data_IF_221858873794
#
_entry.id   IF_221858873794
#
_cell.length_a   1.000
_cell.length_b   1.000
_cell.length_c   1.000
_cell.angle_alpha   90.00
_cell.angle_beta   90.00
_cell.angle_gamma   90.00
#
_symmetry.space_group_name_H-M   'P 1'
#
loop_
_entity.id
_entity.type
_entity.pdbx_description
1 polymer ?
#
# COMPACT_ATOMS: atom_id res chain seq x y z
N UNK A 1 -8.07 14.65 -14.28
CA UNK A 1 -8.48 13.62 -13.27
C UNK A 1 -9.02 14.90 -12.38
N UNK A 2 -10.39 14.53 -11.60
CA UNK A 2 -11.11 15.23 -10.81
C UNK A 2 -9.83 15.38 -9.36
N UNK A 3 -10.31 16.64 -9.10
CA UNK A 3 -8.85 17.49 -8.07
C UNK A 3 -8.84 16.49 -6.39
N UNK A 4 -10.21 16.06 -6.35
CA UNK A 4 -10.22 14.87 -5.08
C UNK A 4 -8.88 14.11 -5.44
N UNK A 5 -9.24 13.26 -6.36
CA UNK A 5 -8.90 11.92 -6.69
C UNK A 5 -6.44 12.19 -6.32
N UNK A 6 -6.52 13.99 -6.78
CA UNK A 6 -5.03 13.92 -6.72
C UNK A 6 -4.97 14.06 -5.35
N UNK A 7 -5.83 14.86 -4.67
CA UNK A 7 -5.77 14.97 -3.38
C UNK A 7 -5.48 13.91 -2.12
N UNK A 8 -6.49 12.92 -2.59
CA UNK A 8 -6.01 11.41 -2.19
C UNK A 8 -4.91 11.15 -2.93
N UNK A 9 -4.05 11.07 -3.82
CA UNK A 9 -2.90 10.71 -4.44
C UNK A 9 -1.79 11.02 -3.39
N UNK A 10 -1.70 12.19 -3.44
CA UNK A 10 -0.94 13.00 -2.38
C UNK A 10 -0.66 12.68 -0.51
N UNK A 11 -1.96 12.45 0.00
CA UNK A 11 -2.40 12.03 1.33
C UNK A 11 -1.74 10.92 0.98
N UNK A 12 -2.22 9.89 0.27
CA UNK A 12 -1.41 8.38 0.62
C UNK A 12 0.29 8.33 0.15
N UNK A 13 0.57 9.39 -0.53
CA UNK A 13 2.48 9.51 -0.86
C UNK A 13 3.08 9.41 0.49
N UNK A 14 2.72 11.28 1.02
CA UNK A 14 2.90 11.37 2.68
C UNK A 14 2.82 10.16 3.21
N UNK A 15 1.57 9.33 3.54
CA UNK A 15 0.95 8.64 4.37
C UNK A 15 2.03 7.09 4.11
N UNK A 16 2.35 6.68 3.01
CA UNK A 16 3.54 5.44 2.44
C UNK A 16 4.82 6.20 3.08
N UNK A 17 5.64 6.79 2.91
CA UNK A 17 6.94 7.93 2.89
C UNK A 17 6.64 7.76 4.55
N UNK A 18 5.37 8.11 5.77
CA UNK A 18 5.87 8.03 6.71
C UNK A 18 6.02 6.07 7.33
N UNK A 19 4.73 5.98 6.58
CA UNK A 19 5.20 4.41 6.70
C UNK A 19 6.40 3.54 7.03
N UNK A 20 7.05 3.77 5.49
CA UNK A 20 8.46 3.32 5.24
C UNK A 20 9.62 3.93 6.90
N UNK A 21 9.53 5.46 6.85
CA UNK A 21 10.40 5.44 8.13
C UNK A 21 9.74 4.65 9.32
N UNK A 22 8.66 4.57 9.58
CA UNK A 22 8.17 3.87 10.84
C UNK A 22 8.81 2.89 11.21
N UNK A 23 9.50 2.04 9.85
CA UNK A 23 9.71 0.56 9.73
C UNK A 23 11.16 0.63 10.45
N UNK A 24 11.84 1.56 10.89
CA UNK A 24 13.28 1.47 11.43
C UNK A 24 13.35 0.68 12.65
N UNK A 25 11.60 0.67 13.35
CA UNK A 25 11.05 -0.17 14.58
C UNK A 25 11.00 -1.31 14.00
N UNK A 26 10.66 -1.68 13.15
CA UNK A 26 10.43 -3.48 12.74
C UNK A 26 11.67 -4.23 12.60
N UNK A 27 11.39 -5.65 13.06
CA UNK A 27 12.92 -6.34 13.00
C UNK A 27 13.24 -6.68 11.25
N UNK A 28 12.64 -6.53 10.57
CA UNK A 28 13.39 -6.54 9.09
C UNK A 28 12.96 -5.03 8.31
N UNK A 29 13.57 -4.29 8.53
CA UNK A 29 13.06 -3.03 8.03
C UNK A 29 13.26 -2.68 6.84
N UNK A 30 14.73 -3.12 6.07
CA UNK A 30 14.32 -2.76 4.65
C UNK A 30 13.72 -3.35 3.74
N UNK A 31 13.06 -4.36 4.18
CA UNK A 31 11.81 -5.49 2.83
C UNK A 31 10.78 -4.85 3.23
N UNK A 32 10.46 -3.54 4.26
CA UNK A 32 9.38 -3.07 4.58
C UNK A 32 9.34 -1.49 4.03
N UNK A 33 10.77 -0.77 4.02
CA UNK A 33 10.93 0.15 3.82
C UNK A 33 10.93 0.49 2.08
N UNK A 34 11.28 -0.66 1.64
CA UNK A 34 11.31 -0.75 0.14
C UNK A 34 9.62 -1.42 -0.50
N UNK A 35 9.09 -1.79 0.08
CA UNK A 35 7.57 -2.20 -0.43
C UNK A 35 6.87 -0.84 -0.31
N UNK A 36 6.66 0.07 1.19
CA UNK A 36 6.59 1.32 1.10
C UNK A 36 6.99 2.44 0.23
N UNK A 37 8.44 2.20 -0.02
CA UNK A 37 8.76 3.40 -0.69
C UNK A 37 8.15 3.16 -2.18
N UNK A 38 8.24 1.78 -2.66
CA UNK A 38 7.40 1.55 -4.11
C UNK A 38 6.04 2.00 -3.80
N UNK A 39 5.30 1.64 -3.15
CA UNK A 39 4.00 2.47 -2.92
C UNK A 39 3.94 3.91 -3.12
N UNK A 40 4.95 4.39 -2.47
CA UNK A 40 4.76 5.98 -2.48
C UNK A 40 5.45 6.64 -3.72
N UNK A 41 6.20 5.82 -4.66
CA UNK A 41 6.30 5.93 -5.95
C UNK A 41 5.35 5.85 -7.20
N UNK A 42 4.55 4.68 -6.64
CA UNK A 42 3.54 4.39 -7.89
C UNK A 42 2.47 5.69 -7.26
N UNK A 43 2.14 5.98 -6.11
CA UNK A 43 1.05 7.08 -5.10
C UNK A 43 1.86 7.92 -5.73
N UNK A 44 3.03 8.53 -5.79
CA UNK A 44 3.37 9.79 -6.93
C UNK A 44 3.21 9.98 -7.99
N UNK A 45 3.45 8.78 -8.91
CA UNK A 45 3.34 8.52 -9.95
C UNK A 45 2.03 8.73 -10.52
N UNK A 46 0.72 8.45 -9.48
CA UNK A 46 -0.63 8.68 -10.02
C UNK A 46 -0.71 10.34 -10.27
N UNK A 47 -0.64 11.04 -8.58
CA UNK A 47 -0.65 12.27 -8.76
C UNK A 47 -0.11 13.40 -9.95
N UNK A 48 0.69 12.74 -10.47
CA UNK A 48 1.68 13.45 -11.56
C UNK A 48 0.94 12.95 -12.78
N UNK A 49 -0.11 12.46 -12.84
CA UNK A 49 -0.08 11.84 -14.45
C UNK A 49 0.92 10.65 -15.20
N UNK A 50 2.06 10.21 -14.16
CA UNK A 50 2.71 9.86 -15.02
C UNK A 50 2.86 8.65 -14.95
N UNK A 51 2.01 7.74 -14.56
CA UNK A 51 1.73 5.87 -14.49
C UNK A 51 0.59 5.61 -15.13
N UNK A 52 0.68 4.20 -15.85
CA UNK A 52 -0.39 3.55 -16.65
C UNK A 52 -0.90 2.78 -15.43
N UNK A 53 -2.42 2.64 -15.85
CA UNK A 53 -3.12 1.87 -14.94
C UNK A 53 -2.99 0.44 -14.26
N UNK A 54 -2.14 -0.36 -15.28
CA UNK A 54 -1.27 -1.54 -15.21
C UNK A 54 -0.30 -1.37 -14.27
N UNK A 55 0.44 -0.69 -13.71
CA UNK A 55 1.55 -0.56 -12.50
C UNK A 55 0.74 -0.61 -11.07
N UNK A 56 -0.11 0.20 -10.61
CA UNK A 56 -0.41 -0.12 -9.46
C UNK A 56 -1.76 -1.09 -9.63
N UNK A 57 -2.28 -1.59 -10.96
CA UNK A 57 -2.78 -3.22 -10.68
C UNK A 57 -1.62 -4.33 -10.33
N UNK A 58 -0.39 -3.82 -10.98
CA UNK A 58 0.36 -4.86 -10.44
C UNK A 58 0.59 -5.04 -9.01
N UNK A 59 1.38 -4.11 -8.59
CA UNK A 59 1.30 -3.54 -7.71
C UNK A 59 0.12 -4.21 -6.27
N UNK A 60 -0.55 -3.63 -6.76
CA UNK A 60 -1.85 -3.82 -5.87
C UNK A 60 -2.05 -5.75 -5.76
N UNK A 61 -1.45 -6.04 -6.80
CA UNK A 61 -2.03 -7.69 -6.67
C UNK A 61 -1.06 -8.35 -5.58
N UNK A 62 0.49 -7.75 -6.26
CA UNK A 62 1.25 -8.61 -5.35
C UNK A 62 0.97 -8.32 -3.58
N UNK A 63 0.63 -7.11 -3.64
CA UNK A 63 -0.29 -6.99 -1.90
C UNK A 63 -1.02 -7.43 -1.47
N UNK A 64 -1.85 -8.02 -2.51
CA UNK A 64 -2.75 -9.00 -2.08
C UNK A 64 -2.34 -10.25 -1.66
N UNK A 65 -1.70 -10.71 -2.95
CA UNK A 65 -0.65 -11.73 -2.43
C UNK A 65 0.39 -11.76 -1.13
N UNK A 66 0.79 -10.92 -0.93
CA UNK A 66 1.73 -10.92 0.60
C UNK A 66 0.99 -10.93 1.57
N UNK A 67 -0.12 -10.18 1.65
CA UNK A 67 -1.71 -9.79 2.67
C UNK A 67 -1.85 -11.56 2.70
N UNK A 68 -2.30 -12.27 2.09
CA UNK A 68 -2.19 -13.64 2.71
C UNK A 68 -1.69 -13.94 3.11
N UNK A 69 -0.34 -14.30 2.50
CA UNK A 69 1.01 -15.06 2.50
C UNK A 69 1.86 -14.71 4.14
N UNK A 70 1.54 -13.74 4.53
CA UNK A 70 2.23 -13.31 5.57
C UNK A 70 0.88 -12.95 7.21
N UNK A 71 -0.52 -13.33 6.42
CA UNK A 71 -1.65 -13.24 7.06
C UNK A 71 -1.25 -14.62 8.78
N UNK A 72 -1.11 -14.02 9.77
CA UNK A 72 -0.64 -14.86 11.02
C UNK A 72 -1.98 -16.25 10.94
N UNK A 73 -0.99 -17.18 11.26
CA UNK A 73 -1.59 -18.38 12.20
C UNK A 73 -2.84 -18.32 13.00
N UNK A 74 -2.51 -16.85 14.03
CA UNK A 74 -4.13 -16.78 14.96
C UNK A 74 -4.08 -15.20 14.77
N UNK A 75 -4.95 -14.65 14.32
CA UNK A 75 -6.04 -13.31 14.53
C UNK A 75 -5.55 -12.76 16.28
N UNK A 76 -4.72 -12.09 16.64
CA UNK A 76 -4.53 -11.38 18.07
C UNK A 76 -4.68 -9.90 18.04
N UNK A 77 -4.78 -9.72 16.85
CA UNK A 77 -5.05 -7.92 17.02
C UNK A 77 -3.85 -7.16 16.33
N UNK A 78 -3.53 -6.13 16.45
CA UNK A 78 -2.46 -4.99 16.66
C UNK A 78 -1.68 -4.59 18.23
N UNK A 79 -2.27 -4.85 18.67
CA UNK A 79 -1.96 -3.94 20.12
C UNK A 79 -0.22 -5.05 20.40
N UNK A 80 1.08 -4.26 20.99
CA UNK A 80 2.09 -4.99 21.26
C UNK A 80 1.74 -5.66 22.97
N UNK A 81 1.80 -6.43 23.42
CA UNK A 81 1.72 -6.95 24.64
C UNK A 81 0.47 -7.67 25.29
N UNK A 82 -0.57 -7.94 24.13
CA UNK A 82 -2.12 -8.72 24.56
C UNK A 82 -1.82 -10.37 23.14
N UNK A 83 -1.03 -10.67 23.36
CA UNK A 83 -0.89 -11.94 22.35
C UNK A 83 0.51 -12.01 22.08
N UNK A 84 0.85 -13.12 20.99
CA UNK A 84 2.09 -13.69 20.47
C UNK A 84 2.80 -12.33 19.49
N UNK A 85 3.40 -12.22 19.71
CA UNK A 85 4.70 -11.05 19.27
C UNK A 85 4.69 -11.09 17.59
N UNK A 86 4.49 -12.28 17.36
CA UNK A 86 4.89 -12.60 16.16
C UNK A 86 3.90 -12.60 15.44
N UNK A 87 2.35 -13.13 15.98
CA UNK A 87 1.20 -12.75 15.11
C UNK A 87 0.83 -11.71 15.45
N UNK A 88 1.00 -10.88 16.38
CA UNK A 88 0.90 -9.83 15.95
C UNK A 88 1.34 -8.40 15.28
N UNK A 89 2.99 -8.91 15.01
CA UNK A 89 4.15 -8.54 13.33
C UNK A 89 3.39 -8.74 12.06
N UNK A 90 2.95 -10.06 12.04
CA UNK A 90 2.33 -10.72 11.04
C UNK A 90 0.92 -9.75 10.81
N UNK A 91 0.47 -10.09 11.69
CA UNK A 91 -1.07 -8.93 11.66
C UNK A 91 -0.49 -7.23 11.28
N UNK A 92 0.04 -6.46 11.75
CA UNK A 92 0.72 -5.22 11.18
C UNK A 92 0.59 -5.10 9.77
N UNK A 93 1.65 -6.32 9.64
CA UNK A 93 2.25 -6.34 7.84
C UNK A 93 1.57 -6.17 7.33
N UNK A 94 0.64 -7.68 7.61
CA UNK A 94 0.15 -8.14 6.11
C UNK A 94 -1.12 -7.06 5.87
N UNK A 95 -1.58 -6.09 6.91
CA UNK A 95 -3.20 -5.34 6.78
C UNK A 95 -2.12 -3.92 6.66
N UNK A 96 -0.82 -3.57 6.26
CA UNK A 96 -0.24 -2.97 5.85
C UNK A 96 -0.27 -2.99 3.83
N UNK A 97 0.27 -4.22 3.98
CA UNK A 97 -0.27 -4.44 2.61
C UNK A 97 -1.26 -4.50 2.01
N UNK A 98 -2.51 -5.05 2.91
CA UNK A 98 -3.83 -5.06 2.36
C UNK A 98 -4.34 -3.11 1.90
N UNK A 99 -3.48 -2.62 2.88
CA UNK A 99 -3.94 -0.60 2.73
C UNK A 99 -3.33 -0.75 1.59
N UNK A 100 -2.10 -0.82 1.32
CA UNK A 100 -1.56 -1.08 -0.25
C UNK A 100 -2.38 -1.12 -1.21
N UNK A 101 -2.80 -2.63 -1.54
CA UNK A 101 -3.42 -3.15 -2.19
C UNK A 101 -4.56 -2.36 -3.15
N UNK A 102 -5.39 -1.90 -1.56
CA UNK A 102 -6.72 -0.85 -1.68
C UNK A 102 -6.25 0.09 -2.02
N UNK A 103 -5.26 1.12 -2.24
CA UNK A 103 -5.47 2.20 -2.76
C UNK A 103 -5.19 2.03 -4.14
N UNK A 104 -3.91 1.16 -4.40
CA UNK A 104 -3.27 1.02 -5.81
C UNK A 104 -4.49 0.71 -6.61
N UNK A 105 -5.64 -0.70 -6.28
CA UNK A 105 -6.51 -0.80 -6.88
C UNK A 105 -7.63 0.51 -7.04
N UNK A 106 -7.95 1.49 -6.53
CA UNK A 106 -8.67 2.72 -6.16
C UNK A 106 -7.62 3.48 -7.38
N UNK A 107 -6.45 3.61 -7.43
CA UNK A 107 -5.63 4.39 -8.53
C UNK A 107 -6.09 3.93 -9.81
N UNK A 108 -5.36 2.43 -9.56
CA UNK A 108 -5.75 1.84 -11.33
C UNK A 108 -6.96 2.02 -11.85
N UNK A 109 -8.20 1.54 -11.39
CA UNK A 109 -9.50 1.98 -11.66
C UNK A 109 -9.96 2.92 -12.23
N UNK A 110 -9.24 4.17 -11.57
CA UNK A 110 -9.55 5.81 -11.24
C UNK A 110 -8.49 6.26 -12.69
N UNK A 111 -7.79 5.85 -13.02
CA UNK A 111 -6.67 5.89 -14.24
C UNK A 111 -7.52 4.78 -15.18
N UNK A 112 -7.97 3.46 -15.49
CA UNK A 112 -8.58 3.04 -16.40
C UNK A 112 -9.70 3.34 -16.99
N UNK A 113 -10.47 4.51 -16.03
CA UNK A 113 -11.87 5.28 -16.60
C UNK A 113 -11.41 5.97 -16.94
N UNK A 114 -10.21 6.95 -16.93
CA UNK A 114 -9.63 8.17 -17.39
C UNK A 114 -9.39 8.05 -18.89
N UNK A 115 -8.97 7.10 -19.22
CA UNK A 115 -8.64 6.78 -20.54
C UNK A 115 -9.95 6.38 -21.58
N UNK A 116 -10.91 6.04 -20.86
CA UNK A 116 -12.01 5.00 -21.65
C UNK A 116 -13.03 6.22 -22.08
N UNK A 117 -13.08 8.01 -21.11
CA UNK A 117 -13.48 8.74 -21.79
C UNK A 117 -12.70 9.95 -22.53
N UNK A 118 -11.45 9.94 -23.28
CA UNK A 118 -10.99 10.21 -24.64
C UNK A 118 -10.75 9.73 -25.68
N UNK A 119 -11.66 8.35 -25.84
CA UNK A 119 -11.87 7.38 -26.99
C UNK A 119 -13.34 7.93 -27.21
#
# INVERSE_FOLDING_TARGET
MKHFFKVLGGVFTILFLISAVLQYNDPDPFLWMFIYGIAACVALGFVLDKVSYKVPAFVGLLAVIGFFFLFPEKFEGFTIGEGDIKNIEEARESFGLLIIAFVMFVFSFRLRLGKKSEI
#
